data_IF_201234322506
#
_entry.id   IF_201234322506
#
_cell.length_a   1.000
_cell.length_b   1.000
_cell.length_c   1.000
_cell.angle_alpha   90.00
_cell.angle_beta   90.00
_cell.angle_gamma   90.00
#
_symmetry.space_group_name_H-M   'P 1'
#
loop_
_entity.id
_entity.type
_entity.pdbx_description
1 polymer ?
#
# COMPACT_ATOMS: atom_id res chain seq x y z
N UNK A 1 46.49 19.92 11.27
CA UNK A 1 45.13 20.46 11.70
C UNK A 1 45.07 20.37 13.22
N UNK A 2 44.67 21.96 13.95
CA UNK A 2 44.64 22.20 15.37
C UNK A 2 42.93 22.38 15.89
N UNK A 3 42.82 22.10 16.57
CA UNK A 3 41.08 22.54 17.09
C UNK A 3 41.05 22.35 18.69
N UNK A 4 40.76 23.36 19.41
CA UNK A 4 40.24 23.16 20.63
C UNK A 4 39.25 21.88 21.21
N UNK A 5 39.86 20.97 22.36
CA UNK A 5 39.04 19.90 22.13
C UNK A 5 37.77 20.43 22.64
N UNK A 6 37.22 21.02 23.34
CA UNK A 6 35.42 21.68 23.44
C UNK A 6 34.70 21.84 21.74
N UNK A 7 36.19 22.51 20.70
CA UNK A 7 35.20 22.24 19.44
C UNK A 7 35.23 20.99 19.17
N UNK A 8 36.35 20.32 19.24
CA UNK A 8 36.16 18.81 18.80
C UNK A 8 34.71 17.84 19.23
N UNK A 9 34.97 18.50 20.82
CA UNK A 9 33.26 17.66 21.53
C UNK A 9 32.57 18.04 20.65
N UNK A 10 32.19 19.50 20.04
CA UNK A 10 30.61 19.58 19.74
C UNK A 10 30.59 19.19 18.45
N UNK A 11 31.39 18.61 17.57
CA UNK A 11 31.65 17.37 16.02
C UNK A 11 30.85 16.49 16.36
N UNK A 12 30.68 15.74 17.73
CA UNK A 12 29.99 14.49 18.35
C UNK A 12 28.18 15.20 18.13
N UNK A 13 27.93 16.22 18.48
CA UNK A 13 27.05 17.10 18.11
C UNK A 13 26.03 16.67 16.80
N UNK A 14 27.19 17.21 16.12
CA UNK A 14 27.00 17.71 14.63
C UNK A 14 26.68 15.82 14.29
N UNK A 15 27.81 15.04 14.23
CA UNK A 15 27.47 13.81 14.01
C UNK A 15 25.86 13.45 14.44
N UNK A 16 25.45 13.18 15.65
CA UNK A 16 24.34 12.93 16.25
C UNK A 16 23.13 13.60 15.17
N UNK A 17 22.90 14.84 14.91
CA UNK A 17 22.05 15.07 14.10
C UNK A 17 22.34 14.74 12.81
N UNK A 18 23.40 14.64 11.98
CA UNK A 18 23.42 13.85 10.63
C UNK A 18 23.00 12.32 10.85
N UNK A 19 23.31 11.80 11.99
CA UNK A 19 22.75 10.19 12.39
C UNK A 19 21.56 10.45 12.04
N UNK A 20 20.32 10.98 12.70
CA UNK A 20 19.22 11.45 12.79
C UNK A 20 18.65 11.84 11.40
N UNK A 21 19.25 12.60 10.29
CA UNK A 21 18.95 12.84 9.51
C UNK A 21 19.23 11.54 8.71
N UNK A 22 19.96 10.92 8.72
CA UNK A 22 20.12 9.67 8.08
C UNK A 22 19.17 8.37 8.33
N UNK A 23 18.72 8.65 9.21
CA UNK A 23 17.66 7.80 9.35
C UNK A 23 16.33 8.11 9.04
N UNK A 24 15.96 9.39 9.34
CA UNK A 24 14.90 10.35 8.73
C UNK A 24 14.66 9.77 7.34
N UNK A 25 15.87 9.45 6.49
CA UNK A 25 15.87 9.16 4.87
C UNK A 25 15.27 8.16 5.08
N UNK A 26 16.36 7.00 5.35
CA UNK A 26 15.86 5.47 5.74
C UNK A 26 14.28 5.59 5.87
N UNK A 27 13.77 5.50 6.96
CA UNK A 27 12.68 5.71 7.42
C UNK A 27 11.46 6.10 6.24
N UNK A 28 12.16 7.46 5.78
CA UNK A 28 11.13 7.37 4.33
C UNK A 28 11.43 6.44 3.07
N UNK A 29 12.22 6.12 3.05
CA UNK A 29 12.63 4.82 1.79
C UNK A 29 11.55 3.50 2.21
N UNK A 30 11.25 3.55 3.57
CA UNK A 30 10.79 2.26 3.85
C UNK A 30 9.62 2.15 4.70
N UNK A 31 9.12 3.55 4.20
CA UNK A 31 7.38 3.49 5.13
C UNK A 31 6.73 2.49 5.27
N UNK A 32 6.45 2.09 6.21
CA UNK A 32 5.35 1.20 6.51
C UNK A 32 3.91 1.48 5.68
N UNK A 33 3.93 2.47 6.63
CA UNK A 33 2.24 2.93 6.09
C UNK A 33 2.26 3.11 4.55
N UNK A 34 3.18 3.68 3.82
CA UNK A 34 2.77 3.42 2.47
C UNK A 34 3.18 2.17 1.79
N UNK A 35 3.38 0.86 2.51
CA UNK A 35 3.45 -0.54 1.99
C UNK A 35 1.88 -1.09 2.68
N UNK A 36 1.51 -0.46 3.56
CA UNK A 36 0.36 -0.65 3.99
C UNK A 36 -0.95 0.01 2.87
N UNK A 37 -0.87 0.91 2.53
CA UNK A 37 -1.54 1.78 1.29
C UNK A 37 -1.47 0.99 0.09
N UNK A 38 -0.41 0.15 -0.24
CA UNK A 38 -0.23 -0.31 -1.84
C UNK A 38 -1.04 -1.89 -1.30
N UNK A 39 -0.74 -2.28 -0.03
CA UNK A 39 -1.80 -3.61 -0.23
C UNK A 39 -3.22 -3.63 -0.39
N UNK A 40 -3.58 -2.68 0.37
CA UNK A 40 -5.26 -1.68 0.48
C UNK A 40 -5.48 -1.73 -0.99
N UNK A 41 -4.59 -0.72 -1.50
CA UNK A 41 -4.93 -0.26 -2.50
C UNK A 41 -5.28 -1.59 -3.91
N UNK A 42 -4.46 -2.65 -3.43
CA UNK A 42 -4.62 -4.29 -4.33
C UNK A 42 -5.70 -4.49 -3.53
N UNK A 43 -6.19 -4.84 -2.92
CA UNK A 43 -7.46 -5.43 -1.99
C UNK A 43 -8.97 -4.67 -2.16
N UNK A 44 -8.58 -3.58 -2.80
CA UNK A 44 -9.83 -2.61 -3.04
C UNK A 44 -10.38 -2.64 -4.70
N UNK A 45 -9.59 -2.94 -5.29
CA UNK A 45 -9.09 -3.00 -7.03
C UNK A 45 -10.06 -5.01 -6.78
N UNK A 46 -9.10 -6.01 -6.21
CA UNK A 46 -10.10 -6.82 -5.94
C UNK A 46 -11.47 -7.02 -5.29
N UNK A 47 -11.51 -6.26 -4.71
CA UNK A 47 -13.22 -6.29 -4.24
C UNK A 47 -14.37 -5.56 -5.30
N UNK A 48 -13.47 -4.47 -6.06
CA UNK A 48 -14.31 -3.83 -6.90
C UNK A 48 -14.21 -4.90 -8.01
N UNK A 49 -13.43 -5.66 -8.69
CA UNK A 49 -13.71 -6.65 -9.64
C UNK A 49 -14.20 -7.13 -9.46
N UNK A 50 -14.74 -8.31 -8.01
CA UNK A 50 -15.51 -9.51 -7.12
C UNK A 50 -16.75 -8.47 -7.69
N UNK A 51 -17.15 -7.02 -7.34
CA UNK A 51 -18.51 -6.75 -7.70
C UNK A 51 -18.92 -6.65 -8.49
N UNK A 52 -18.44 -6.18 -9.62
CA UNK A 52 -18.18 -5.94 -11.40
C UNK A 52 -18.89 -7.51 -12.00
N UNK A 53 -18.44 -8.31 -10.91
CA UNK A 53 -18.22 -9.79 -11.54
C UNK A 53 -19.78 -10.35 -11.70
N UNK A 54 -20.28 -9.90 -10.28
CA UNK A 54 -21.66 -10.51 -10.35
C UNK A 54 -22.28 -9.09 -10.52
N UNK A 55 -22.61 -7.99 -10.62
CA UNK A 55 -22.97 -7.36 -11.50
C UNK A 55 -23.32 -7.28 -12.86
N UNK A 56 -22.10 -8.15 -13.46
CA UNK A 56 -22.46 -8.66 -14.79
C UNK A 56 -23.52 -9.82 -15.16
N UNK A 57 -23.24 -10.89 -13.81
CA UNK A 57 -24.23 -12.08 -13.64
C UNK A 57 -25.67 -11.54 -13.63
N UNK A 58 -25.92 -10.67 -13.01
CA UNK A 58 -27.50 -10.56 -12.87
C UNK A 58 -28.09 -9.44 -14.24
N UNK A 59 -27.02 -8.73 -15.01
CA UNK A 59 -27.18 -8.41 -16.27
C UNK A 59 -27.38 -9.21 -17.50
N UNK A 60 -26.80 -10.59 -17.02
CA UNK A 60 -27.10 -11.24 -18.09
C UNK A 60 -28.25 -12.41 -17.50
N UNK A 61 -28.62 -12.63 -16.32
CA UNK A 61 -29.91 -13.28 -16.19
C UNK A 61 -30.81 -12.61 -16.43
N UNK A 62 -30.95 -11.21 -16.31
CA UNK A 62 -32.07 -10.33 -16.47
C UNK A 62 -32.41 -10.47 -18.13
N UNK A 63 -31.26 -10.64 -18.88
CA UNK A 63 -31.79 -10.72 -20.13
C UNK A 63 -32.22 -12.36 -20.57
N UNK A 64 -31.61 -13.20 -19.77
CA UNK A 64 -32.41 -14.86 -19.85
C UNK A 64 -33.85 -14.64 -19.27
N UNK A 65 -34.24 -13.83 -18.31
CA UNK A 65 -35.78 -13.69 -17.75
C UNK A 65 -36.33 -13.31 -18.56
N UNK A 66 -35.74 -11.88 -19.43
CA UNK A 66 -36.85 -11.17 -20.57
C UNK A 66 -36.91 -11.80 -21.70
N UNK A 67 -36.34 -12.91 -21.95
CA UNK A 67 -35.77 -14.18 -23.12
C UNK A 67 -36.91 -14.65 -23.11
N UNK A 68 -37.17 -15.42 -21.66
CA UNK A 68 -38.24 -16.51 -21.37
C UNK A 68 -39.66 -15.64 -21.28
N UNK A 69 -39.59 -14.66 -20.88
CA UNK A 69 -40.87 -14.24 -20.90
C UNK A 69 -41.47 -13.58 -22.11
N UNK A 70 -40.32 -13.05 -23.28
CA UNK A 70 -40.95 -13.23 -24.73
C UNK A 70 -41.22 -14.22 -25.61
N UNK A 71 -40.80 -15.47 -25.06
CA UNK A 71 -40.99 -16.90 -25.32
C UNK A 71 -42.66 -17.14 -24.36
N UNK A 72 -43.00 -17.31 -23.48
CA UNK A 72 -43.99 -17.38 -22.68
C UNK A 72 -45.15 -16.67 -23.13
N UNK A 73 -44.99 -15.42 -23.52
CA UNK A 73 -45.96 -14.55 -24.64
C UNK A 73 -46.28 -14.76 -25.86
N UNK A 74 -45.45 -15.26 -26.58
CA UNK A 74 -45.37 -15.79 -27.98
C UNK A 74 -46.36 -17.59 -27.00
N UNK A 75 -46.06 -18.07 -26.83
CA UNK A 75 -47.07 -19.21 -26.43
C UNK A 75 -48.40 -19.45 -26.17
N UNK A 76 -48.14 -18.12 -25.52
CA UNK A 76 -49.63 -17.77 -24.64
C UNK A 76 -50.63 -16.88 -25.93
N UNK A 77 -50.23 -15.80 -26.75
CA UNK A 77 -51.04 -15.66 -27.80
C UNK A 77 -50.74 -16.86 -29.03
N UNK A 78 -50.48 -17.82 -29.03
CA UNK A 78 -50.61 -19.35 -29.77
C UNK A 78 -51.99 -19.61 -29.14
N UNK A 79 -51.92 -20.24 -27.85
CA UNK A 79 -52.88 -21.05 -26.86
C UNK A 79 -54.10 -20.15 -27.81
N UNK A 80 -54.41 -18.41 -27.35
CA UNK A 80 -55.18 -17.72 -27.44
C UNK A 80 -55.75 -17.79 -28.59
N UNK A 81 -55.09 -17.86 -29.81
CA UNK A 81 -55.65 -17.89 -31.39
C UNK A 81 -56.42 -19.30 -31.37
N UNK A 82 -55.47 -20.42 -30.51
CA UNK A 82 -56.05 -21.79 -31.19
C UNK A 82 -57.68 -22.09 -30.58
N UNK A 83 -57.19 -21.34 -28.89
CA UNK A 83 -58.46 -21.69 -28.49
C UNK A 83 -60.13 -20.55 -29.42
N UNK A 84 -59.46 -19.17 -29.39
CA UNK A 84 -60.11 -18.66 -30.87
C UNK A 84 -61.31 -19.44 -31.94
N UNK A 85 -60.31 -20.05 -32.08
CA UNK A 85 -60.62 -21.00 -33.54
C UNK A 85 -61.29 -22.38 -33.16
N UNK A 86 -61.15 -22.82 -31.79
CA UNK A 86 -62.51 -23.74 -31.47
C UNK A 86 -63.48 -23.22 -31.03
N UNK A 87 -63.80 -21.80 -29.94
CA UNK A 87 -64.22 -21.41 -29.59
C UNK A 87 -65.81 -20.67 -31.00
N UNK A 88 -64.68 -20.40 -32.25
CA UNK A 88 -65.71 -19.83 -33.21
C UNK A 88 -66.73 -21.04 -33.74
N UNK A 89 -66.63 -22.37 -33.81
CA UNK A 89 -67.15 -23.28 -34.30
C UNK A 89 -67.11 -23.63 -35.79
N UNK A 90 -66.01 -22.58 -36.47
CA UNK A 90 -65.62 -22.93 -37.61
C UNK A 90 -65.05 -23.86 -38.12
N UNK A 91 -64.40 -24.43 -37.21
CA UNK A 91 -63.65 -25.87 -37.77
C UNK A 91 -64.40 -26.99 -37.84
N UNK A 92 -64.11 -28.27 -38.61
CA UNK A 92 -64.09 -29.43 -39.10
C UNK A 92 -63.22 -30.46 -37.82
N UNK A 93 -63.95 -31.35 -37.96
CA UNK A 93 -63.97 -32.56 -36.51
C UNK A 93 -62.32 -33.05 -36.51
N UNK A 94 -61.85 -33.46 -37.56
CA UNK A 94 -60.44 -33.65 -37.54
C UNK A 94 -59.61 -32.68 -37.05
N UNK A 95 -59.88 -31.06 -37.60
CA UNK A 95 -59.26 -29.80 -37.79
C UNK A 95 -59.21 -29.64 -35.35
N UNK A 96 -60.59 -29.55 -35.32
CA UNK A 96 -61.01 -29.59 -33.98
C UNK A 96 -59.58 -30.89 -33.55
N UNK A 97 -59.87 -31.75 -33.34
CA UNK A 97 -58.56 -32.56 -32.82
C UNK A 97 -57.29 -32.76 -33.12
N UNK A 98 -57.25 -31.96 -33.76
CA UNK A 98 -55.54 -31.44 -34.35
C UNK A 98 -55.32 -30.05 -33.21
N UNK A 99 -56.12 -28.99 -32.74
CA UNK A 99 -56.26 -28.19 -32.49
C UNK A 99 -56.51 -28.62 -31.05
N UNK A 100 -57.04 -29.33 -30.42
CA UNK A 100 -56.97 -29.29 -28.96
C UNK A 100 -55.28 -30.14 -28.45
N UNK A 101 -54.78 -31.07 -29.37
CA UNK A 101 -53.91 -32.09 -29.14
C UNK A 101 -52.73 -30.63 -29.14
N UNK A 102 -52.81 -29.28 -30.45
CA UNK A 102 -51.91 -28.34 -30.04
C UNK A 102 -52.12 -27.84 -29.06
N UNK A 103 -53.05 -27.33 -28.81
CA UNK A 103 -53.36 -26.81 -27.22
C UNK A 103 -52.54 -27.67 -26.05
N UNK A 104 -52.94 -28.95 -25.92
CA UNK A 104 -52.40 -29.82 -24.99
C UNK A 104 -50.72 -29.57 -24.75
N UNK A 105 -50.23 -29.64 -26.02
CA UNK A 105 -48.55 -29.57 -26.01
C UNK A 105 -47.84 -28.26 -25.75
N UNK A 106 -48.68 -26.94 -26.63
CA UNK A 106 -48.35 -25.54 -25.83
C UNK A 106 -48.67 -25.39 -24.30
N UNK A 107 -49.61 -25.58 -23.61
CA UNK A 107 -49.75 -25.77 -22.59
C UNK A 107 -48.05 -26.31 -21.30
N UNK A 108 -48.07 -27.91 -22.22
CA UNK A 108 -47.21 -28.25 -21.41
C UNK A 108 -46.11 -27.31 -21.88
N UNK A 109 -45.64 -26.80 -22.95
CA UNK A 109 -44.02 -26.09 -23.28
C UNK A 109 -44.09 -25.10 -22.30
N UNK A 110 -45.23 -23.81 -22.38
CA UNK A 110 -45.55 -22.73 -21.70
C UNK A 110 -45.33 -23.67 -20.23
N UNK A 111 -45.56 -24.55 -19.48
CA UNK A 111 -45.30 -24.57 -18.11
C UNK A 111 -43.78 -24.90 -18.29
N UNK A 112 -43.27 -25.69 -19.09
CA UNK A 112 -41.87 -25.59 -18.85
C UNK A 112 -40.80 -24.69 -18.98
N UNK A 113 -41.46 -23.47 -19.80
CA UNK A 113 -40.51 -21.69 -19.92
C UNK A 113 -41.15 -21.40 -18.28
N UNK A 114 -42.46 -21.76 -17.96
CA UNK A 114 -42.65 -20.76 -16.51
C UNK A 114 -41.49 -21.21 -15.32
N UNK A 115 -41.48 -22.46 -15.55
CA UNK A 115 -40.46 -23.24 -14.66
C UNK A 115 -38.94 -23.10 -14.83
N UNK A 116 -38.40 -22.97 -15.99
CA UNK A 116 -37.13 -22.30 -16.32
C UNK A 116 -37.10 -20.62 -15.79
N UNK A 117 -37.94 -20.05 -16.26
CA UNK A 117 -38.51 -18.38 -15.73
C UNK A 117 -37.70 -18.77 -14.02
N UNK A 118 -38.93 -19.29 -13.61
CA UNK A 118 -38.46 -19.38 -12.04
C UNK A 118 -36.94 -19.99 -11.67
N UNK A 119 -36.86 -20.74 -12.35
CA UNK A 119 -35.04 -21.44 -11.37
C UNK A 119 -34.40 -19.92 -12.15
N UNK A 120 -34.46 -18.92 -13.42
CA UNK A 120 -33.55 -18.01 -13.53
C UNK A 120 -33.35 -16.91 -12.50
N UNK A 121 -34.79 -16.32 -12.07
CA UNK A 121 -35.23 -16.01 -10.82
C UNK A 121 -34.49 -15.87 -9.98
N UNK A 122 -34.47 -17.58 -9.29
CA UNK A 122 -33.94 -17.64 -7.98
C UNK A 122 -32.58 -17.61 -8.18
N UNK A 123 -31.96 -18.05 -8.78
CA UNK A 123 -30.47 -17.28 -9.30
C UNK A 123 -30.08 -15.86 -9.36
N UNK A 124 -31.01 -15.03 -9.99
CA UNK A 124 -31.26 -13.72 -9.96
C UNK A 124 -31.34 -13.22 -8.91
N UNK A 125 -31.82 -13.82 -7.76
CA UNK A 125 -32.58 -13.23 -6.46
C UNK A 125 -31.20 -13.32 -5.66
N UNK A 126 -30.63 -14.63 -5.96
CA UNK A 126 -28.78 -14.86 -5.03
C UNK A 126 -28.04 -14.20 -5.49
N UNK A 127 -27.95 -14.19 -6.61
CA UNK A 127 -26.99 -12.77 -7.41
C UNK A 127 -26.97 -11.61 -6.91
N UNK A 128 -28.39 -10.90 -6.14
CA UNK A 128 -28.30 -9.83 -6.04
C UNK A 128 -28.04 -9.71 -4.76
N UNK A 129 -28.08 -10.79 -3.57
CA UNK A 129 -27.75 -10.64 -2.62
C UNK A 129 -26.15 -10.68 -2.26
N UNK A 130 -25.43 -11.80 -2.97
CA UNK A 130 -23.76 -11.77 -3.96
C UNK A 130 -23.33 -10.22 -3.64
N UNK A 131 -24.64 -9.39 -4.96
CA UNK A 131 -23.86 -8.38 -5.12
C UNK A 131 -23.78 -7.25 -3.82
N UNK A 132 -24.57 -7.29 -2.87
CA UNK A 132 -24.85 -6.57 -1.73
C UNK A 132 -23.74 -6.88 -1.24
N UNK A 133 -23.50 -8.01 -0.95
CA UNK A 133 -22.48 -8.16 0.04
C UNK A 133 -20.98 -8.09 -0.55
N UNK A 134 -20.78 -8.35 -2.17
CA UNK A 134 -19.74 -7.55 -2.32
C UNK A 134 -19.51 -6.16 -2.11
N UNK A 135 -20.47 -5.18 -2.24
CA UNK A 135 -20.73 -4.01 -2.33
C UNK A 135 -20.24 -3.29 -1.17
N UNK A 136 -20.70 -4.32 0.17
CA UNK A 136 -20.79 -3.93 1.30
C UNK A 136 -19.06 -4.07 1.80
N UNK A 137 -18.43 -5.34 0.91
CA UNK A 137 -16.87 -5.42 1.25
C UNK A 137 -16.47 -4.36 0.50
N UNK A 138 -16.46 -3.87 -0.47
CA UNK A 138 -16.06 -2.83 -1.51
C UNK A 138 -16.31 -1.40 -0.64
N UNK A 139 -16.72 -1.47 -0.12
CA UNK A 139 -17.08 -0.05 0.94
C UNK A 139 -15.96 0.11 2.10
N UNK A 140 -16.57 -1.00 2.78
CA UNK A 140 -14.87 -1.30 3.69
C UNK A 140 -13.65 -0.84 3.36
N UNK A 141 -13.28 -1.89 2.21
CA UNK A 141 -11.75 -1.73 2.18
C UNK A 141 -11.38 -0.28 1.15
N UNK A 142 -12.65 0.83 1.03
CA UNK A 142 -12.32 2.23 0.52
C UNK A 142 -12.28 2.50 1.28
N UNK A 143 -13.39 2.24 3.12
CA UNK A 143 -12.98 3.38 4.32
C UNK A 143 -11.06 2.95 4.55
N UNK A 144 -11.22 1.17 5.17
CA UNK A 144 -9.33 1.05 5.43
C UNK A 144 -8.41 1.72 4.81
N UNK A 145 -8.45 2.05 3.02
CA UNK A 145 -7.62 2.83 2.81
C UNK A 145 -7.77 4.34 2.45
N UNK A 146 -8.72 5.08 2.60
CA UNK A 146 -8.64 6.30 2.97
C UNK A 146 -7.77 6.33 4.54
N UNK A 147 -7.87 6.05 5.87
CA UNK A 147 -7.55 5.53 6.69
C UNK A 147 -6.11 5.10 6.87
N UNK A 148 -5.85 4.68 5.99
CA UNK A 148 -4.51 4.38 6.05
C UNK A 148 -3.63 5.77 5.13
N UNK A 149 -4.30 6.01 4.19
CA UNK A 149 -3.65 7.00 3.22
C UNK A 149 -3.72 8.26 4.55
N UNK A 150 -4.43 8.10 5.56
CA UNK A 150 -4.19 9.20 6.16
C UNK A 150 -2.99 9.07 7.17
N UNK A 151 -2.63 7.91 7.77
CA UNK A 151 -1.74 7.26 8.75
C UNK A 151 -0.40 7.49 7.73
N UNK A 152 -0.23 7.72 6.45
CA UNK A 152 0.82 7.84 5.75
C UNK A 152 1.21 9.18 5.67
N UNK A 153 -0.09 9.72 5.75
CA UNK A 153 0.33 11.87 5.50
C UNK A 153 0.95 12.15 6.54
N UNK A 154 -0.14 11.88 7.48
CA UNK A 154 0.78 11.92 8.86
C UNK A 154 2.01 11.54 9.00
N UNK A 155 2.59 10.50 9.39
CA UNK A 155 3.75 9.97 9.07
C UNK A 155 4.99 10.42 8.26
N UNK A 156 4.19 11.12 7.13
CA UNK A 156 5.13 11.89 5.87
C UNK A 156 5.52 13.16 6.51
N UNK A 157 4.16 14.02 7.54
CA UNK A 157 4.27 15.04 8.03
C UNK A 157 5.26 14.85 8.99
N UNK A 158 5.23 14.42 10.12
CA UNK A 158 6.15 14.10 11.12
C UNK A 158 7.48 13.72 10.46
N UNK A 159 7.78 12.89 9.65
CA UNK A 159 9.43 12.89 8.86
C UNK A 159 9.59 14.33 8.23
N UNK A 160 9.08 15.18 8.31
CA UNK A 160 9.39 16.80 7.63
C UNK A 160 9.10 17.63 8.55
N UNK A 161 8.65 17.07 9.46
CA UNK A 161 9.29 18.40 10.94
C UNK A 161 10.29 17.96 11.37
N UNK A 162 10.40 16.45 11.88
CA UNK A 162 11.75 16.06 12.23
C UNK A 162 12.84 16.63 11.15
N UNK A 163 12.63 16.49 10.11
CA UNK A 163 14.05 17.05 8.76
C UNK A 163 14.35 18.16 9.33
N UNK A 164 13.18 19.28 9.45
CA UNK A 164 13.68 20.58 9.66
C UNK A 164 14.10 20.95 10.25
N UNK A 165 13.86 20.10 11.50
CA UNK A 165 14.06 20.69 13.24
C UNK A 165 15.81 20.17 12.69
N UNK A 166 16.35 19.22 12.56
CA UNK A 166 17.40 18.47 12.33
C UNK A 166 18.06 19.63 11.32
N UNK A 167 17.60 19.74 10.17
CA UNK A 167 18.27 20.99 9.25
C UNK A 167 18.56 22.44 10.26
N UNK A 168 17.79 22.87 10.34
CA UNK A 168 18.02 24.25 11.21
C UNK A 168 19.16 23.42 11.97
N UNK A 169 19.23 22.76 13.28
CA UNK A 169 20.03 22.26 14.46
C UNK A 169 21.47 22.25 13.24
N UNK A 170 21.48 21.56 12.65
CA UNK A 170 22.77 21.21 11.85
C UNK A 170 23.48 22.40 11.28
N UNK A 171 22.53 23.61 10.41
CA UNK A 171 23.19 24.82 10.35
C UNK A 171 23.55 25.30 11.14
N UNK A 172 22.74 25.85 12.76
CA UNK A 172 23.39 26.75 13.47
C UNK A 172 24.75 25.69 14.09
N UNK A 173 24.67 24.65 14.61
CA UNK A 173 25.72 23.82 15.06
C UNK A 173 27.39 24.35 13.70
N UNK A 174 26.64 23.79 12.34
CA UNK A 174 27.88 24.02 11.69
C UNK A 174 28.89 25.60 11.58
N UNK A 175 27.80 26.90 11.94
CA UNK A 175 28.40 27.81 12.06
C UNK A 175 29.33 28.31 13.36
N UNK A 176 29.44 27.05 13.74
CA UNK A 176 30.66 26.97 14.93
C UNK A 176 31.83 26.88 14.66
N UNK A 177 32.02 25.87 13.78
CA UNK A 177 33.28 25.33 13.20
C UNK A 177 34.41 25.99 12.43
N UNK A 178 35.72 25.92 12.77
CA UNK A 178 36.48 26.52 11.77
C UNK A 178 36.37 25.70 10.01
N UNK A 179 36.59 26.35 9.47
CA UNK A 179 35.98 26.01 8.11
C UNK A 179 37.00 24.68 7.63
N UNK A 180 38.52 24.86 8.06
CA UNK A 180 38.87 23.84 7.35
C UNK A 180 38.20 22.06 8.33
N UNK A 181 38.34 22.51 9.60
CA UNK A 181 37.64 21.54 10.10
C UNK A 181 36.52 20.76 10.01
N UNK A 182 35.56 21.89 9.50
CA UNK A 182 33.91 21.48 8.88
C UNK A 182 34.29 20.72 7.80
N UNK A 183 35.13 21.08 6.62
CA UNK A 183 35.52 20.73 5.51
C UNK A 183 36.10 19.21 5.46
N UNK A 184 37.30 18.74 6.52
CA UNK A 184 37.32 17.62 6.73
C UNK A 184 35.81 16.40 7.29
N UNK A 185 35.59 17.12 8.22
CA UNK A 185 33.80 16.45 8.28
C UNK A 185 33.17 16.17 7.40
N UNK A 186 32.54 17.43 6.73
CA UNK A 186 31.72 17.78 5.75
C UNK A 186 32.31 16.06 4.16
N UNK A 187 33.76 16.45 4.36
CA UNK A 187 34.30 15.38 3.02
C UNK A 187 34.42 13.59 3.54
N UNK A 188 34.13 13.30 5.02
CA UNK A 188 33.82 12.21 5.26
C UNK A 188 32.36 11.98 5.16
N UNK A 189 31.51 12.54 5.56
CA UNK A 189 30.33 12.40 5.45
C UNK A 189 29.93 12.09 4.00
N UNK A 190 30.38 12.97 3.08
CA UNK A 190 30.09 12.91 1.80
C UNK A 190 30.55 11.19 1.12
N UNK A 191 31.07 10.73 1.90
CA UNK A 191 31.85 9.40 1.48
C UNK A 191 30.81 8.17 2.36
N UNK A 192 29.64 8.25 2.89
CA UNK A 192 28.91 7.65 3.29
C UNK A 192 28.98 7.32 4.64
N UNK A 193 30.21 7.85 5.04
CA UNK A 193 31.29 7.90 6.50
C UNK A 193 30.31 8.50 7.93
N UNK A 194 30.13 8.06 8.79
CA UNK A 194 30.54 9.12 10.41
C UNK A 194 31.48 10.23 9.96
N UNK A 195 31.10 11.05 10.11
CA UNK A 195 32.02 12.15 10.02
C UNK A 195 32.69 12.89 11.53
N UNK A 196 32.33 12.23 12.64
CA UNK A 196 33.33 12.10 13.73
C UNK A 196 32.32 11.44 14.95
N UNK A 197 33.57 10.64 15.54
CA UNK A 197 33.01 9.44 16.50
C UNK A 197 34.19 9.68 18.04
N UNK A 198 33.47 8.96 18.74
CA UNK A 198 34.24 8.84 20.38
C UNK A 198 35.06 7.88 19.73
N UNK A 199 36.85 8.15 20.51
CA UNK A 199 37.37 7.28 20.86
C UNK A 199 37.20 6.70 22.00
N UNK A 200 36.95 5.72 22.77
CA UNK A 200 36.16 4.59 23.83
C UNK A 200 37.01 3.65 23.85
N UNK A 201 37.36 3.13 24.85
CA UNK A 201 38.06 2.13 25.26
C UNK A 201 38.92 1.32 23.81
N UNK A 202 39.87 2.30 23.67
CA UNK A 202 40.79 1.98 22.49
C UNK A 202 39.79 1.84 21.10
N UNK A 203 38.60 2.35 20.93
CA UNK A 203 37.71 1.62 19.88
C UNK A 203 37.43 2.59 19.18
N UNK A 204 36.95 2.98 17.92
CA UNK A 204 36.82 3.89 17.23
C UNK A 204 34.97 3.89 17.03
N UNK A 205 34.48 5.07 17.27
CA UNK A 205 32.85 4.88 17.84
C UNK A 205 32.16 4.76 16.20
N UNK A 206 33.13 4.92 15.12
CA UNK A 206 32.03 5.35 13.92
C UNK A 206 32.39 3.64 13.35
N UNK A 207 33.20 2.88 13.39
CA UNK A 207 33.59 1.52 12.57
C UNK A 207 33.59 0.46 13.67
N UNK A 208 33.82 1.18 15.08
CA UNK A 208 33.72 -0.05 16.13
C UNK A 208 35.01 -0.74 15.61
N UNK A 209 35.78 -0.96 15.14
CA UNK A 209 37.31 -1.40 15.43
C UNK A 209 38.06 -0.72 15.89
N UNK A 210 38.62 -2.05 16.96
CA UNK A 210 39.86 -1.56 18.00
C UNK A 210 41.22 -1.16 17.71
N UNK A 211 41.79 0.08 17.77
CA UNK A 211 42.88 0.76 17.13
C UNK A 211 44.26 -0.16 18.05
N UNK A 212 45.04 -0.38 16.66
CA UNK A 212 46.29 -1.43 17.69
C UNK A 212 46.92 -0.59 18.19
N UNK A 213 48.00 -0.92 19.23
CA UNK A 213 48.74 -0.02 20.59
C UNK A 213 49.74 0.62 19.41
N UNK A 214 50.34 0.30 18.67
CA UNK A 214 50.98 1.95 17.87
C UNK A 214 50.11 2.88 17.64
N UNK A 215 48.88 2.64 17.57
CA UNK A 215 48.21 3.96 16.55
C UNK A 215 47.63 3.97 18.42
N UNK A 216 47.08 3.76 19.00
CA UNK A 216 46.97 4.19 20.29
C UNK A 216 48.03 5.10 21.31
N UNK A 217 49.29 4.57 20.97
CA UNK A 217 50.55 5.53 21.68
C UNK A 217 50.91 6.45 20.81
N UNK A 218 50.52 6.28 19.53
CA UNK A 218 50.70 7.45 18.94
C UNK A 218 49.62 8.46 18.94
N UNK A 219 48.12 8.58 19.52
CA UNK A 219 47.12 9.14 19.73
C UNK A 219 47.64 9.88 20.88
N UNK A 220 47.95 8.82 21.96
CA UNK A 220 48.30 9.52 23.22
C UNK A 220 49.20 10.40 23.67
N UNK A 221 49.88 10.59 22.30
CA UNK A 221 51.31 11.59 22.26
C UNK A 221 50.81 12.74 21.63
N UNK A 222 50.33 12.36 21.08
CA UNK A 222 49.51 13.80 20.38
C UNK A 222 48.94 14.79 21.29
N UNK A 223 49.37 16.13 21.01
CA UNK A 223 48.63 16.67 21.74
C UNK A 223 46.94 17.22 21.85
N UNK A 224 46.58 17.47 22.77
CA UNK A 224 45.44 17.65 22.79
C UNK A 224 44.17 18.66 21.79
N UNK A 225 44.87 19.69 21.29
CA UNK A 225 44.20 20.28 20.34
C UNK A 225 44.63 20.27 18.67
N UNK A 226 45.21 18.95 18.40
CA UNK A 226 45.48 17.92 17.53
C UNK A 226 43.83 17.62 17.08
N UNK A 227 43.49 17.61 15.81
CA UNK A 227 42.29 16.65 15.22
C UNK A 227 43.41 15.20 15.05
N UNK A 228 42.62 14.17 15.03
CA UNK A 228 43.02 12.89 14.89
C UNK A 228 42.09 12.22 14.17
N UNK A 229 42.20 11.43 13.41
CA UNK A 229 41.46 10.50 12.46
C UNK A 229 41.52 8.73 12.66
N UNK A 230 40.78 8.74 12.48
CA UNK A 230 40.46 6.83 12.33
C UNK A 230 41.55 6.59 11.30
N UNK A 231 42.47 5.57 11.43
CA UNK A 231 43.16 4.97 10.00
C UNK A 231 42.22 3.76 9.57
N UNK A 232 41.25 3.25 10.09
CA UNK A 232 40.36 2.61 9.32
C UNK A 232 39.44 3.21 8.71
N UNK A 233 38.39 4.19 9.09
CA UNK A 233 37.55 4.82 8.74
C UNK A 233 37.82 6.52 8.06
N UNK A 234 38.32 6.87 8.54
CA UNK A 234 38.87 8.04 8.78
C UNK A 234 38.21 9.35 9.41
N UNK A 235 37.32 8.86 10.20
CA UNK A 235 36.37 9.88 10.61
C UNK A 235 37.19 10.38 12.04
N UNK A 236 36.96 11.50 12.35
CA UNK A 236 37.33 11.99 13.28
C UNK A 236 37.36 11.42 14.11
N UNK A 237 38.35 10.95 15.54
CA UNK A 237 38.40 10.77 16.96
C UNK A 237 38.45 11.60 17.66
N UNK A 238 37.41 12.10 18.41
CA UNK A 238 36.78 12.85 19.57
C UNK A 238 37.71 12.07 20.81
N UNK A 239 38.80 12.59 21.58
CA UNK A 239 39.31 11.99 22.94
C UNK A 239 38.83 11.94 24.02
N UNK A 240 38.41 11.59 24.72
CA UNK A 240 37.81 11.88 26.41
C UNK A 240 38.37 11.35 27.04
N UNK A 241 38.38 11.21 28.66
CA UNK A 241 38.50 10.59 29.81
C UNK A 241 38.47 8.69 29.67
N UNK A 242 37.90 8.44 28.74
CA UNK A 242 37.12 7.25 28.59
C UNK A 242 38.03 6.98 27.27
N UNK A 243 38.66 7.14 26.49
CA UNK A 243 39.63 6.78 25.38
C UNK A 243 40.02 5.71 25.37
N UNK A 244 41.06 5.21 26.90
CA UNK A 244 41.43 4.34 27.06
C UNK A 244 43.31 4.75 26.36
N UNK A 245 43.81 6.04 26.67
CA UNK A 245 44.87 6.21 26.02
C UNK A 245 46.06 6.41 27.11
#
# INVERSE_FOLDING_TARGET
MNAEPSIQSKLLDLAAVDAELTRIEHRRKVLPEEQEVQRLEAERTARKDASVKVEILIDDLDRDIRKLEGEIDAVRKREDRDRGMLTSGSVGAKQLSELQHELTSLERRRKVLEDDEIDVMERREAAAADHAHAGANLDQAEADLVDAERRRDDAVADLNVAQQRCDSDRSALSGGFPADLLAVYEKQRATGGIGAALLQARRCGACRIELDRGEISRIAKTAPDVVVRCPECNAILVRTKHSGL
#
